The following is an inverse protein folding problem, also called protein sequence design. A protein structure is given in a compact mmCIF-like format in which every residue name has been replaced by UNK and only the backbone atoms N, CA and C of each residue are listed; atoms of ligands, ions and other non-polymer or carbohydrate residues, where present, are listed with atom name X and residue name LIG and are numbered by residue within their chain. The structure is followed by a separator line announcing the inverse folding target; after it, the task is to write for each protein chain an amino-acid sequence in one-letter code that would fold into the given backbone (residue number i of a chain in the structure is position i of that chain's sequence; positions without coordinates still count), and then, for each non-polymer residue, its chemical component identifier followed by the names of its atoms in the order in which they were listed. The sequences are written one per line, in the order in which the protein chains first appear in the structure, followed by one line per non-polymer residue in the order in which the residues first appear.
data_IF_926748395341
#
_entry.id   IF_926748395341
#
_cell.length_a   1.000
_cell.length_b   1.000
_cell.length_c   1.000
_cell.angle_alpha   90.00
_cell.angle_beta   90.00
_cell.angle_gamma   90.00
#
_symmetry.space_group_name_H-M   'P 1'
#
loop_
_entity.id
_entity.type
_entity.pdbx_description
1 polymer ?
#
# COMPACT_ATOMS: atom_id res chain seq x y z
N UNK A 1 0.92 -13.91 6.75
CA UNK A 1 -0.38 -14.66 7.19
C UNK A 1 -1.00 -13.24 7.45
N UNK A 2 -0.44 -12.05 6.99
CA UNK A 2 -1.90 -11.00 7.27
C UNK A 2 -1.96 -9.96 6.33
N UNK A 3 -2.48 -10.90 5.55
CA UNK A 3 -3.28 -9.98 4.12
C UNK A 3 -4.08 -8.99 4.75
N UNK A 4 -4.61 -9.09 5.58
CA UNK A 4 -5.41 -7.96 6.64
C UNK A 4 -5.09 -6.87 7.00
N UNK A 5 -3.71 -6.82 7.44
CA UNK A 5 -2.86 -5.63 7.99
C UNK A 5 -2.31 -4.85 6.64
N UNK A 6 -1.67 -5.70 5.45
CA UNK A 6 -1.66 -4.87 4.22
C UNK A 6 -3.05 -4.26 3.45
N UNK A 7 -4.05 -5.04 3.75
CA UNK A 7 -5.06 -4.48 3.25
C UNK A 7 -5.64 -3.36 3.51
N UNK A 8 -5.43 -3.02 5.18
CA UNK A 8 -5.77 -2.11 5.63
C UNK A 8 -5.54 -1.14 5.43
N UNK A 9 -3.47 -1.25 5.58
CA UNK A 9 -2.50 -0.40 5.33
C UNK A 9 -2.83 0.57 3.76
N UNK A 10 -3.05 -0.33 2.43
CA UNK A 10 -3.55 0.09 1.42
C UNK A 10 -4.71 0.81 1.44
N UNK A 11 -5.65 0.31 1.98
CA UNK A 11 -7.13 1.11 2.47
C UNK A 11 -6.93 2.15 2.81
N UNK A 12 -5.77 2.53 4.05
CA UNK A 12 -5.62 4.39 4.79
C UNK A 12 -4.69 4.75 3.37
N UNK A 13 -4.23 4.29 2.47
CA UNK A 13 -3.48 5.03 1.24
C UNK A 13 -4.31 5.72 0.56
N UNK A 14 -5.77 4.79 0.00
CA UNK A 14 -6.72 4.85 -1.09
C UNK A 14 -7.30 5.93 -0.82
N UNK A 15 -7.60 5.98 0.95
CA UNK A 15 -8.27 7.41 1.30
C UNK A 15 -7.52 8.88 1.41
N UNK A 16 -6.14 8.40 1.29
CA UNK A 16 -5.47 9.84 1.35
C UNK A 16 -5.56 10.01 3.11
N UNK A 17 -5.32 8.70 3.56
CA UNK A 17 -4.80 9.13 5.34
C UNK A 17 -3.69 8.71 5.62
N UNK A 18 -2.62 9.38 4.84
CA UNK A 18 -1.48 8.86 5.05
C UNK A 18 -0.65 8.72 6.56
N UNK A 19 -1.27 9.82 7.07
CA UNK A 19 -0.68 9.97 8.76
C UNK A 19 -0.82 8.85 9.37
N UNK A 20 -2.23 8.38 9.11
CA UNK A 20 -2.86 7.24 9.75
C UNK A 20 -2.16 5.67 9.16
N UNK A 21 -1.66 5.74 7.78
CA UNK A 21 -0.80 4.92 7.30
C UNK A 21 0.32 5.02 7.96
N UNK A 22 1.12 5.88 8.51
CA UNK A 22 2.60 5.61 8.94
C UNK A 22 2.52 5.45 10.28
N UNK A 23 1.31 5.83 10.79
CA UNK A 23 1.16 5.46 12.66
C UNK A 23 0.48 3.97 12.39
N UNK A 24 0.05 3.29 11.63
CA UNK A 24 -0.03 1.69 11.38
C UNK A 24 1.22 1.30 11.46
N UNK A 25 2.21 1.71 10.71
CA UNK A 25 3.26 0.79 10.10
C UNK A 25 4.30 0.88 11.36
N UNK A 26 4.17 2.27 12.58
CA UNK A 26 5.02 2.54 14.06
C UNK A 26 4.66 1.02 14.96
N UNK A 27 3.14 0.74 14.67
CA UNK A 27 2.63 -0.74 15.35
C UNK A 27 2.97 -1.77 14.76
N UNK A 28 3.79 -2.07 13.37
CA UNK A 28 4.18 -3.05 12.56
C UNK A 28 5.49 -3.07 13.34
N UNK A 29 5.47 -4.75 14.06
CA UNK A 29 7.03 -5.46 13.81
C UNK A 29 7.82 -4.95 12.83
N UNK A 30 9.43 -4.40 12.88
CA UNK A 30 9.99 -4.11 11.77
C UNK A 30 10.05 -5.55 10.99
N UNK A 31 10.10 -7.17 11.49
CA UNK A 31 10.68 -8.18 10.84
C UNK A 31 9.59 -7.78 9.51
N UNK A 32 8.28 -7.86 10.05
CA UNK A 32 7.24 -8.24 9.12
C UNK A 32 7.30 -7.13 8.06
N UNK A 33 7.63 -6.15 8.38
CA UNK A 33 7.91 -4.79 7.45
C UNK A 33 8.73 -5.28 6.52
N UNK A 34 9.96 -6.77 6.57
CA UNK A 34 10.67 -6.75 5.99
C UNK A 34 10.37 -8.14 5.34
N UNK A 35 9.02 -8.78 5.75
CA UNK A 35 9.27 -10.03 5.32
C UNK A 35 8.03 -10.08 5.01
N UNK A 36 7.02 -9.71 5.06
CA UNK A 36 5.90 -9.95 4.33
C UNK A 36 5.71 -8.86 3.28
N UNK A 37 5.00 -9.93 1.84
CA UNK A 37 4.75 -8.71 0.87
C UNK A 37 3.81 -7.93 1.32
N UNK A 38 2.80 -8.93 1.68
CA UNK A 38 1.77 -7.76 1.77
C UNK A 38 1.64 -6.62 2.68
N UNK A 39 3.02 -6.52 3.47
CA UNK A 39 3.10 -5.11 4.43
C UNK A 39 3.79 -4.24 3.00
N UNK A 40 5.05 -5.14 2.82
CA UNK A 40 5.70 -4.15 1.57
C UNK A 40 4.93 -3.33 0.60
N UNK A 41 4.30 -4.23 -0.04
CA UNK A 41 3.23 -3.33 -1.25
C UNK A 41 2.94 -1.83 -1.04
N UNK A 42 2.19 -1.78 0.31
CA UNK A 42 1.45 -0.71 0.37
C UNK A 42 2.52 0.49 0.93
N UNK A 43 3.79 -0.23 1.23
CA UNK A 43 4.64 0.78 1.75
C UNK A 43 5.40 1.11 0.61
N UNK A 44 5.92 0.35 -0.54
CA UNK A 44 5.89 0.80 -1.64
C UNK A 44 5.36 1.33 -2.44
N UNK A 45 4.13 1.25 -2.33
CA UNK A 45 3.32 1.84 -2.84
C UNK A 45 2.97 3.91 -2.36
N UNK A 46 3.14 3.91 -1.41
CA UNK A 46 3.35 5.25 -0.64
C UNK A 46 4.95 6.19 -0.75
N UNK A 47 5.89 5.18 -0.80
CA UNK A 47 6.85 5.87 -1.63
C UNK A 47 6.84 6.60 -2.69
N UNK A 48 6.04 5.25 -4.10
CA UNK A 48 6.24 6.06 -5.37
C UNK A 48 5.00 6.99 -5.49
N UNK A 49 4.26 7.32 -4.49
CA UNK A 49 3.03 8.54 -5.07
C UNK A 49 3.88 9.80 -4.03
N UNK A 50 4.95 9.76 -2.75
CA UNK A 50 5.57 10.58 -2.62
C UNK A 50 6.39 10.80 -3.55
N UNK A 51 7.30 10.43 -4.56
CA UNK A 51 8.47 10.54 -5.56
C UNK A 51 7.21 11.10 -6.77
N UNK A 52 6.19 10.75 -6.54
CA UNK A 52 5.43 11.06 -7.90
C UNK A 52 5.49 10.24 -9.05
N UNK A 53 5.98 8.85 -8.74
CA UNK A 53 6.22 8.11 -9.72
C UNK A 53 4.72 7.42 -9.75
N UNK A 54 3.96 7.74 -10.76
CA UNK A 54 2.74 7.14 -10.88
C UNK A 54 2.95 5.36 -11.94
N UNK A 55 3.87 6.01 -12.74
CA UNK A 55 4.16 4.55 -13.45
C UNK A 55 4.50 3.62 -13.26
N UNK A 56 5.49 4.25 -11.81
CA UNK A 56 5.70 2.75 -10.58
C UNK A 56 4.29 2.43 -10.29
N UNK A 57 3.59 3.03 -9.72
CA UNK A 57 1.95 2.66 -9.07
C UNK A 57 1.55 1.64 -9.98
N UNK A 58 1.19 1.86 -11.04
CA UNK A 58 0.74 1.14 -12.52
C UNK A 58 1.36 -0.36 -12.44
N UNK A 59 2.56 -0.40 -12.65
CA UNK A 59 2.99 -1.55 -12.54
C UNK A 59 3.40 -2.42 -11.16
N UNK A 60 3.03 -1.51 -10.28
CA UNK A 60 2.45 -2.43 -9.14
C UNK A 60 1.35 -3.13 -8.65
N UNK A 61 0.40 -2.29 -10.10
CA UNK A 61 -0.68 -3.24 -10.23
C UNK A 61 -0.95 -4.54 -9.82
N UNK A 62 -0.12 -5.26 -11.30
CA UNK A 62 0.03 -6.19 -11.65
C UNK A 62 0.79 -7.48 -10.55
N UNK A 63 1.71 -6.93 -9.57
CA UNK A 63 2.29 -7.58 -8.87
C UNK A 63 1.90 -7.55 -7.03
N UNK A 64 0.31 -7.34 -7.05
CA UNK A 64 -0.73 -7.34 -6.14
C UNK A 64 -0.66 -8.97 -5.32
N UNK A 65 -0.32 -8.61 -4.26
CA UNK A 65 -0.10 -10.29 -3.25
C UNK A 65 -1.77 -11.00 -3.31
N UNK A 66 -2.38 -10.15 -3.16
CA UNK A 66 -3.86 -10.52 -3.10
C UNK A 66 -5.08 -9.49 -4.19
N UNK A 67 -5.83 -10.53 -4.89
CA UNK A 67 -6.67 -10.35 -5.39
C UNK A 67 -7.46 -8.54 -5.49
N UNK A 68 -7.94 -8.54 -3.70
CA UNK A 68 -8.76 -7.33 -2.95
C UNK A 68 -7.54 -6.33 -3.02
N UNK A 69 -6.56 -6.21 -3.32
CA UNK A 69 -5.30 -4.95 -3.36
C UNK A 69 -5.40 -4.49 -4.93
N UNK A 70 -6.15 -5.30 -5.98
CA UNK A 70 -6.42 -4.31 -7.06
C UNK A 70 -7.19 -3.63 -6.74
N UNK A 71 -8.31 -3.62 -5.82
CA UNK A 71 -9.43 -2.65 -5.78
C UNK A 71 -9.15 -1.34 -5.13
N UNK A 72 -7.97 -1.52 -4.39
CA UNK A 72 -8.08 -0.52 -3.79
C UNK A 72 -7.05 0.26 -4.40
N UNK A 73 -6.05 -0.28 -5.68
CA UNK A 73 -4.97 0.39 -6.04
C UNK A 73 -5.76 1.30 -7.43
N UNK A 74 -7.01 0.67 -7.92
CA UNK A 74 -7.65 1.35 -8.94
C UNK A 74 -8.60 2.81 -8.16
N UNK A 75 -8.85 2.81 -6.91
CA UNK A 75 -9.19 3.63 -6.09
C UNK A 75 -8.24 4.55 -6.16
N UNK A 76 -7.44 4.32 -6.06
CA UNK A 76 -5.70 5.57 -5.25
C UNK A 76 -5.41 5.83 -6.97
N UNK A 77 -5.64 5.46 -7.94
CA UNK A 77 -5.56 5.92 -9.40
C UNK A 77 -6.45 6.71 -9.80
N UNK A 78 -7.30 6.72 -8.96
CA UNK A 78 -8.52 7.35 -9.54
C UNK A 78 -8.35 8.65 -8.43
N UNK A 79 -7.80 9.09 -7.55
CA UNK A 79 -7.76 9.59 -6.84
C UNK A 79 -6.81 10.72 -7.46
N UNK A 80 -5.85 9.96 -8.04
CA UNK A 80 -4.03 10.54 -8.08
C UNK A 80 -4.19 11.55 -9.29
N UNK A 81 -5.60 11.56 -10.28
CA UNK A 81 -5.05 12.22 -10.94
C UNK A 81 -5.12 13.66 -11.04
#
# INVERSE_FOLDING_TARGET
MYPLTGLNLLRLLSQNRIAEFHTALENIEPEQLLESVYIKHPVHLEQYLMEGSYNKVWSSRDEVPAPEYLFFIDILMGTIR
#
